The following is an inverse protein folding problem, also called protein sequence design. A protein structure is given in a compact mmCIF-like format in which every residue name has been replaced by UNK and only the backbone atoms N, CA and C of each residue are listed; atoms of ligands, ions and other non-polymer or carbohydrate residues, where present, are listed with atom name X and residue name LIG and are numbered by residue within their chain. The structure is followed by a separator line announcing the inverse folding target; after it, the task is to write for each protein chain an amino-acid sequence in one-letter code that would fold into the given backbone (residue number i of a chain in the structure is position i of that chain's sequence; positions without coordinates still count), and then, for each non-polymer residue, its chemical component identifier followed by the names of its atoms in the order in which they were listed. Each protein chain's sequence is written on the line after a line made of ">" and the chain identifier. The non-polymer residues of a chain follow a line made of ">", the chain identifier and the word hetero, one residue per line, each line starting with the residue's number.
data_IF_590607155407
#
_entry.id   IF_590607155407
#
_cell.length_a   1.000
_cell.length_b   1.000
_cell.length_c   1.000
_cell.angle_alpha   90.00
_cell.angle_beta   90.00
_cell.angle_gamma   90.00
#
_symmetry.space_group_name_H-M   'P 1'
#
loop_
_entity.id
_entity.type
_entity.pdbx_description
1 polymer ?
#
# COMPACT_ATOMS: atom_id res chain seq x y z
N UNK A 1 -18.98 9.80 -15.75
CA UNK A 1 -17.87 9.69 -15.23
C UNK A 1 -17.43 8.36 -14.97
N UNK A 2 -16.98 7.28 -15.08
CA UNK A 2 -16.52 5.93 -15.02
C UNK A 2 -15.39 5.64 -13.81
N UNK A 3 -15.83 5.54 -12.66
CA UNK A 3 -15.33 5.59 -11.48
C UNK A 3 -14.50 4.37 -11.28
N UNK A 4 -14.17 3.46 -11.87
CA UNK A 4 -13.43 2.36 -11.93
C UNK A 4 -13.84 1.45 -13.11
N UNK A 5 -12.51 1.41 -14.08
CA UNK A 5 -12.82 0.44 -15.27
C UNK A 5 -12.28 -1.07 -14.99
N UNK A 6 -13.06 -1.96 -15.85
CA UNK A 6 -12.05 -3.46 -15.82
C UNK A 6 -10.72 -3.96 -15.85
N UNK A 7 -9.87 -3.08 -16.55
CA UNK A 7 -8.66 -2.91 -16.85
C UNK A 7 -7.92 -2.58 -15.18
N UNK A 8 -8.66 -2.33 -14.68
CA UNK A 8 -8.41 -1.47 -13.07
C UNK A 8 -8.61 -2.23 -12.07
N UNK A 9 -9.67 -2.65 -12.42
CA UNK A 9 -10.20 -3.98 -11.35
C UNK A 9 -9.03 -5.25 -11.39
N UNK A 10 -8.31 -5.24 -12.95
CA UNK A 10 -7.86 -6.48 -13.03
C UNK A 10 -5.86 -6.07 -12.87
N UNK A 11 -6.06 -5.19 -12.70
CA UNK A 11 -4.36 -3.93 -12.33
C UNK A 11 -5.11 -4.59 -10.43
N UNK A 12 -5.80 -3.96 -10.24
CA UNK A 12 -5.80 -3.68 -8.21
C UNK A 12 -5.58 -5.75 -8.24
N UNK A 13 -6.53 -6.33 -8.67
CA UNK A 13 -6.51 -7.85 -8.12
C UNK A 13 -5.25 -8.45 -8.70
N UNK A 14 -4.00 -8.41 -9.35
CA UNK A 14 -3.13 -8.38 -10.04
C UNK A 14 -2.18 -8.23 -8.79
N UNK A 15 -2.49 -6.88 -8.52
CA UNK A 15 -1.36 -5.92 -7.60
C UNK A 15 -1.66 -6.71 -6.07
N UNK A 16 -2.67 -6.82 -5.90
CA UNK A 16 -3.04 -7.63 -4.41
C UNK A 16 -2.47 -8.96 -4.53
N UNK A 17 -2.62 -10.09 -5.27
CA UNK A 17 -2.52 -11.22 -5.67
C UNK A 17 -1.13 -11.07 -5.45
N UNK A 18 0.07 -10.47 -6.86
CA UNK A 18 1.86 -10.66 -6.72
C UNK A 18 2.20 -9.66 -5.61
N UNK A 19 1.54 -8.47 -5.12
CA UNK A 19 2.57 -8.12 -3.70
C UNK A 19 2.33 -9.07 -2.31
N UNK A 20 0.83 -9.72 -2.58
CA UNK A 20 0.87 -10.50 -1.06
C UNK A 20 1.74 -11.62 -1.11
N UNK A 21 1.91 -12.17 -2.57
CA UNK A 21 3.41 -12.93 -2.72
C UNK A 21 4.55 -12.37 -2.16
N UNK A 22 5.08 -11.76 -3.07
CA UNK A 22 6.43 -10.42 -2.21
C UNK A 22 6.26 -10.81 -0.90
N UNK A 23 5.70 -10.36 -0.56
CA UNK A 23 5.15 -10.20 1.04
C UNK A 23 5.40 -11.74 2.08
N UNK A 24 4.49 -13.08 1.05
CA UNK A 24 4.21 -13.57 2.38
C UNK A 24 5.37 -14.29 2.83
N UNK A 25 6.77 -13.60 2.30
CA UNK A 25 8.11 -14.53 2.70
C UNK A 25 8.69 -13.76 4.40
N UNK A 26 8.07 -12.34 4.52
CA UNK A 26 8.05 -11.40 5.85
C UNK A 26 7.17 -11.49 6.78
N UNK A 27 5.91 -11.26 5.86
CA UNK A 27 4.73 -11.39 6.55
C UNK A 27 4.36 -12.34 6.72
N UNK A 28 4.34 -13.28 7.63
CA UNK A 28 3.73 -15.04 7.62
C UNK A 28 2.75 -15.02 9.00
N UNK A 29 2.00 -15.98 8.90
CA UNK A 29 0.67 -16.06 10.16
C UNK A 29 1.79 -16.49 11.23
N UNK A 30 1.05 -16.38 12.39
CA UNK A 30 1.50 -17.02 13.90
C UNK A 30 1.49 -18.47 13.33
N UNK A 31 2.69 -19.37 13.58
CA UNK A 31 2.96 -20.95 13.76
C UNK A 31 3.00 -21.63 14.53
N UNK A 32 2.54 -22.52 15.36
CA UNK A 32 2.82 -23.32 16.24
C UNK A 32 4.79 -23.95 16.48
N UNK A 33 5.41 -24.44 17.13
CA UNK A 33 6.49 -25.13 16.83
C UNK A 33 6.72 -26.18 16.17
N UNK A 34 5.41 -27.04 15.91
CA UNK A 34 4.95 -28.02 15.08
C UNK A 34 5.00 -27.78 13.68
N UNK A 35 4.65 -27.00 13.36
CA UNK A 35 4.18 -26.14 12.02
C UNK A 35 5.00 -25.77 11.30
N UNK A 36 6.35 -25.02 12.51
CA UNK A 36 7.51 -24.97 11.65
C UNK A 36 8.25 -25.62 11.20
N UNK A 37 8.80 -27.07 11.90
CA UNK A 37 9.41 -28.18 11.70
C UNK A 37 8.45 -29.00 10.78
N UNK A 38 7.58 -28.91 10.40
CA UNK A 38 7.05 -29.82 9.25
C UNK A 38 6.40 -28.84 7.71
N UNK A 39 7.22 -27.44 7.38
CA UNK A 39 7.29 -26.57 6.82
C UNK A 39 7.35 -27.53 5.56
N UNK A 40 6.84 -28.14 4.38
CA UNK A 40 7.14 -27.99 3.15
C UNK A 40 6.15 -27.11 2.23
N UNK A 41 6.79 -26.59 1.74
CA UNK A 41 6.88 -25.90 0.12
C UNK A 41 5.91 -24.37 0.71
N UNK A 42 4.93 -23.77 -0.42
CA UNK A 42 4.67 -22.34 -0.32
C UNK A 42 2.90 -22.74 0.31
N UNK A 43 3.18 -21.70 1.56
CA UNK A 43 1.57 -22.08 2.33
C UNK A 43 0.68 -20.90 1.89
N UNK A 44 -0.55 -21.39 1.57
CA UNK A 44 -1.41 -20.44 1.01
C UNK A 44 -2.22 -19.38 2.00
N UNK A 45 -2.41 -20.58 3.46
CA UNK A 45 -2.63 -19.32 4.82
C UNK A 45 -1.38 -17.87 5.15
N UNK A 46 -0.06 -18.22 4.65
CA UNK A 46 0.54 -17.05 4.73
C UNK A 46 0.72 -16.02 3.44
N UNK A 47 0.35 -16.71 2.32
CA UNK A 47 -0.22 -15.58 1.04
C UNK A 47 -1.72 -14.74 1.53
N UNK A 48 -2.93 -15.22 2.02
CA UNK A 48 -4.14 -14.94 2.73
C UNK A 48 -3.44 -13.73 3.72
N UNK A 49 -2.86 -14.12 4.44
CA UNK A 49 -2.62 -13.29 5.96
C UNK A 49 -1.53 -12.40 5.23
N UNK A 50 -1.02 -12.37 4.26
CA UNK A 50 0.24 -11.02 3.61
C UNK A 50 -0.54 -10.33 2.77
N UNK A 51 -1.82 -10.44 2.21
CA UNK A 51 -2.96 -10.10 1.41
C UNK A 51 -3.75 -9.11 2.39
N UNK A 52 -4.25 -9.60 3.21
CA UNK A 52 -5.04 -9.08 4.25
C UNK A 52 -4.37 -7.99 4.87
N UNK A 53 -2.76 -8.08 5.01
CA UNK A 53 -2.68 -6.98 5.49
C UNK A 53 -1.47 -5.81 4.34
N UNK A 54 -1.41 -6.20 3.47
CA UNK A 54 -0.31 -5.38 2.31
C UNK A 54 -1.33 -4.85 1.69
N UNK A 55 -2.26 -5.35 1.12
CA UNK A 55 -3.19 -5.38 -0.04
C UNK A 55 -4.11 -3.98 0.42
N UNK A 56 -4.77 -3.66 1.68
CA UNK A 56 -5.56 -2.21 1.81
C UNK A 56 -4.57 -1.40 2.06
N UNK A 57 -3.66 -1.28 2.69
CA UNK A 57 -1.95 -0.50 2.98
C UNK A 57 -1.95 0.59 1.35
N UNK A 58 -1.50 -0.94 0.12
CA UNK A 58 -1.24 -0.26 -0.80
C UNK A 58 -2.46 -0.22 -1.78
N UNK A 59 -3.64 -0.91 -2.09
CA UNK A 59 -4.63 -0.25 -2.61
C UNK A 59 -4.97 0.98 -2.24
N UNK A 60 -5.45 1.04 -0.86
CA UNK A 60 -6.52 2.57 -0.41
C UNK A 60 -5.36 3.32 -0.38
N UNK A 61 -4.18 3.40 -0.44
CA UNK A 61 -3.25 4.91 -0.86
C UNK A 61 -3.23 5.04 -2.22
N UNK A 62 -2.95 4.14 -3.44
CA UNK A 62 -3.22 4.50 -4.59
C UNK A 62 -5.03 4.94 -4.72
N UNK A 63 -5.59 4.20 -4.13
CA UNK A 63 -7.06 4.81 -4.61
C UNK A 63 -7.31 6.00 -3.87
N UNK A 64 -6.32 6.90 -3.09
CA UNK A 64 -6.59 8.10 -2.02
C UNK A 64 -5.94 8.83 -3.13
N UNK A 65 -4.96 8.53 -4.07
CA UNK A 65 -4.15 10.15 -5.13
C UNK A 65 -6.05 9.42 -6.15
N UNK A 66 -6.08 8.74 -6.95
CA UNK A 66 -7.09 8.31 -7.54
C UNK A 66 -8.12 9.29 -7.17
N UNK A 67 -9.21 9.37 -6.09
CA UNK A 67 -10.40 9.78 -5.93
C UNK A 67 -9.81 10.83 -5.44
N UNK A 68 -9.04 11.32 -5.24
CA UNK A 68 -8.87 12.87 -4.96
C UNK A 68 -8.68 13.79 -6.00
N UNK A 69 -7.79 13.36 -7.15
CA UNK A 69 -7.61 13.54 -8.43
C UNK A 69 -9.30 13.31 -9.75
N UNK A 70 -10.03 12.91 -8.84
CA UNK A 70 -11.20 12.95 -9.99
C UNK A 70 -12.38 13.79 -8.56
N UNK A 71 -11.95 14.01 -7.37
CA UNK A 71 -12.89 14.95 -6.99
C UNK A 71 -12.58 16.03 -6.61
N UNK A 72 -10.81 16.87 -7.65
CA UNK A 72 -10.56 17.81 -8.08
C UNK A 72 -10.74 18.13 -9.61
N UNK A 73 -12.10 17.20 -10.16
CA UNK A 73 -12.29 17.30 -11.64
C UNK A 73 -11.26 17.12 -12.35
N UNK A 74 -9.80 15.93 -12.29
CA UNK A 74 -8.78 15.28 -13.21
C UNK A 74 -9.41 13.99 -13.62
N UNK A 75 -9.49 13.22 -14.81
CA UNK A 75 -9.41 11.90 -14.96
C UNK A 75 -8.77 11.36 -14.73
N UNK A 76 -8.41 10.39 -13.59
CA UNK A 76 -7.00 9.68 -12.69
C UNK A 76 -7.90 8.28 -13.33
N UNK A 77 -6.69 7.11 -13.09
CA UNK A 77 -6.61 5.88 -13.41
C UNK A 77 -5.45 5.05 -12.71
N UNK A 78 -5.88 4.78 -12.15
CA UNK A 78 -4.88 3.12 -11.28
C UNK A 78 -4.06 2.39 -12.25
N UNK A 79 -2.94 2.34 -12.38
CA UNK A 79 -1.87 1.29 -13.15
C UNK A 79 -1.24 0.52 -12.28
N UNK A 80 -1.30 -0.67 -12.59
CA UNK A 80 -0.01 -1.46 -11.99
C UNK A 80 0.56 -1.45 -12.17
N UNK A 81 2.09 -1.17 -11.70
CA UNK A 81 3.40 -1.24 -12.42
C UNK A 81 4.08 -2.44 -12.35
N UNK A 82 4.24 -3.24 -13.76
CA UNK A 82 4.35 -4.82 -13.76
C UNK A 82 5.77 -4.60 -13.84
N UNK A 83 6.95 -3.76 -14.38
CA UNK A 83 8.03 -3.70 -13.95
C UNK A 83 8.71 -4.07 -12.81
N UNK A 84 7.85 -3.20 -12.03
CA UNK A 84 7.99 -3.13 -10.51
C UNK A 84 7.62 -4.08 -10.06
N UNK A 85 6.43 -4.87 -9.95
CA UNK A 85 6.24 -6.17 -9.74
C UNK A 85 6.76 -7.45 -9.94
N UNK A 86 7.28 -7.09 -11.01
CA UNK A 86 8.27 -8.60 -11.76
C UNK A 86 9.66 -8.67 -10.97
N UNK A 87 10.69 -7.23 -10.82
CA UNK A 87 11.36 -7.08 -9.89
C UNK A 87 11.17 -7.64 -8.57
N UNK A 88 9.90 -7.35 -8.03
CA UNK A 88 9.73 -7.98 -6.60
C UNK A 88 9.58 -9.38 -6.36
N UNK A 89 9.08 -9.88 -7.21
CA UNK A 89 8.92 -11.36 -7.62
C UNK A 89 10.30 -12.27 -8.07
N UNK A 90 11.44 -11.61 -8.51
CA UNK A 90 12.67 -11.64 -8.88
C UNK A 90 12.86 -11.78 -7.58
N UNK A 91 13.20 -10.39 -6.91
CA UNK A 91 13.99 -10.30 -5.35
C UNK A 91 13.23 -11.62 -4.81
N UNK A 92 12.11 -11.99 -4.59
CA UNK A 92 11.78 -13.20 -3.30
C UNK A 92 11.94 -14.28 -3.94
N UNK A 93 12.19 -14.58 -5.48
CA UNK A 93 12.77 -15.55 -6.04
C UNK A 93 14.32 -16.09 -5.65
N UNK A 94 14.98 -15.03 -5.81
CA UNK A 94 16.12 -15.34 -5.30
C UNK A 94 17.00 -15.21 -3.61
N UNK A 95 15.89 -15.19 -3.22
CA UNK A 95 15.85 -14.96 -1.55
C UNK A 95 16.84 -13.67 -1.32
N UNK A 96 17.19 -12.11 -1.70
CA UNK A 96 17.24 -11.37 -1.77
C UNK A 96 16.52 -11.18 -0.22
N UNK A 97 17.48 -10.13 0.87
CA UNK A 97 17.21 -9.36 1.94
C UNK A 97 15.95 -7.95 1.46
N UNK A 98 16.14 -7.45 0.72
CA UNK A 98 15.98 -6.13 0.05
C UNK A 98 14.97 -6.52 -0.63
N UNK A 99 13.48 -5.40 -0.11
CA UNK A 99 12.65 -5.25 -0.61
C UNK A 99 12.54 -3.70 -1.75
N UNK A 100 12.64 -3.58 -2.69
CA UNK A 100 12.42 -2.73 -3.70
C UNK A 100 10.96 -2.40 -4.12
N UNK A 101 9.78 -2.17 -4.10
CA UNK A 101 8.58 -2.32 -4.49
C UNK A 101 8.07 -1.34 -5.07
N UNK A 102 7.73 -1.09 -6.10
CA UNK A 102 6.98 0.13 -6.66
C UNK A 102 5.82 -0.65 -7.18
N UNK A 103 4.74 -1.43 -6.66
CA UNK A 103 3.31 -1.62 -7.08
C UNK A 103 2.54 -1.38 -8.57
N UNK A 104 2.11 -0.07 -7.70
CA UNK A 104 1.01 0.56 -8.66
C UNK A 104 1.12 1.80 -9.26
N UNK A 105 1.03 2.86 -9.60
CA UNK A 105 0.44 4.73 -9.66
C UNK A 105 -0.53 4.69 -9.81
N UNK A 106 -0.79 6.06 -9.93
CA UNK A 106 -2.38 6.62 -10.09
C UNK A 106 -1.48 7.97 -11.27
N UNK A 107 -1.80 6.98 -12.75
CA UNK A 107 -2.32 8.58 -13.98
C UNK A 107 -2.82 9.56 -14.10
N UNK A 108 -3.04 10.80 -13.79
CA UNK A 108 -3.65 11.85 -14.23
C UNK A 108 -3.37 12.82 -14.94
N UNK A 109 -3.78 13.81 -15.50
CA UNK A 109 -3.38 15.09 -16.89
C UNK A 109 -2.50 16.00 -16.40
N UNK A 110 -1.64 16.02 -17.27
CA UNK A 110 0.01 17.02 -16.85
C UNK A 110 -0.59 18.05 -16.96
N UNK A 111 -1.79 19.18 -17.09
CA UNK A 111 -2.34 20.25 -16.90
C UNK A 111 -2.85 20.53 -15.34
N UNK A 112 -2.94 19.29 -14.58
CA UNK A 112 -2.91 19.62 -12.91
C UNK A 112 -2.42 20.87 -12.47
N UNK A 113 -2.77 21.68 -11.76
CA UNK A 113 -1.96 22.80 -11.39
C UNK A 113 -1.06 22.78 -10.09
N UNK A 114 -0.30 23.08 -9.37
CA UNK A 114 0.67 22.93 -8.10
C UNK A 114 -0.67 22.46 -6.90
N UNK A 115 -1.81 23.45 -6.52
CA UNK A 115 -2.72 23.41 -6.02
C UNK A 115 -3.30 21.51 -5.50
N UNK A 116 -3.73 21.33 -7.34
CA UNK A 116 -3.94 20.12 -7.49
C UNK A 116 -2.76 18.80 -7.31
N UNK A 117 -2.13 18.75 -7.86
CA UNK A 117 -1.04 18.10 -8.02
C UNK A 117 -0.66 17.85 -6.20
N UNK A 118 -0.60 18.80 -5.53
CA UNK A 118 -0.17 18.81 -4.22
C UNK A 118 -0.97 17.76 -3.13
N UNK A 119 -2.62 18.29 -3.52
CA UNK A 119 -3.60 17.16 -2.88
C UNK A 119 -3.66 15.69 -3.32
N UNK A 120 -3.66 15.41 -4.53
CA UNK A 120 -3.75 14.58 -5.43
C UNK A 120 -2.24 13.53 -4.46
N UNK A 121 -1.05 14.09 -4.68
CA UNK A 121 0.22 13.70 -3.85
C UNK A 121 0.02 13.40 -2.60
N UNK A 122 -0.94 14.17 -1.83
CA UNK A 122 -1.03 14.08 -0.50
C UNK A 122 -2.01 12.95 0.25
N UNK A 123 -2.77 12.68 -0.65
CA UNK A 123 -4.00 12.12 -0.49
C UNK A 123 -3.43 10.50 -0.18
N UNK A 124 -2.45 9.49 -0.85
CA UNK A 124 -2.44 8.43 -0.42
C UNK A 124 -1.45 8.65 0.65
N UNK A 125 -0.14 8.85 0.99
CA UNK A 125 -0.05 9.27 2.87
C UNK A 125 -0.93 9.35 2.96
N UNK A 126 -1.94 10.28 3.50
CA UNK A 126 -3.05 10.82 4.38
C UNK A 126 -3.83 9.50 4.72
N UNK A 127 -4.42 8.89 3.55
CA UNK A 127 -4.72 7.27 3.60
C UNK A 127 -4.39 6.14 4.58
N UNK A 128 -2.61 5.99 4.61
CA UNK A 128 -2.21 5.34 4.86
C UNK A 128 -1.90 5.52 6.73
N UNK A 129 -1.91 7.10 6.71
CA UNK A 129 -2.09 7.96 8.30
C UNK A 129 -3.58 7.61 8.78
N UNK A 130 -4.65 7.56 8.17
CA UNK A 130 -5.89 7.15 8.57
C UNK A 130 -6.03 5.82 9.27
N UNK A 131 -5.81 4.68 8.18
CA UNK A 131 -5.49 3.69 8.57
C UNK A 131 -4.17 2.87 9.78
N UNK A 132 -3.49 3.80 9.66
CA UNK A 132 -2.44 3.85 11.14
C UNK A 132 -3.32 3.99 12.30
N UNK A 133 -4.28 5.81 12.14
CA UNK A 133 -5.21 5.76 13.32
C UNK A 133 -6.17 4.96 13.39
N UNK A 134 -6.16 4.29 12.31
CA UNK A 134 -8.11 3.58 12.72
C UNK A 134 -7.14 2.39 13.42
N UNK A 135 -6.54 1.97 13.11
CA UNK A 135 -6.14 0.54 13.68
C UNK A 135 -5.55 1.01 15.20
N UNK A 136 -4.88 2.00 15.79
CA UNK A 136 -3.73 2.32 16.44
C UNK A 136 -5.83 2.35 17.71
N UNK A 137 -6.27 3.59 16.74
CA UNK A 137 -7.78 3.64 17.83
C UNK A 137 -8.26 2.30 18.08
N UNK A 138 -8.38 1.50 17.29
CA UNK A 138 -9.54 0.09 17.66
C UNK A 138 -9.03 -0.91 18.58
N UNK A 139 -7.38 -0.88 18.66
CA UNK A 139 -6.97 -1.67 19.69
C UNK A 139 -6.44 -0.64 21.41
N UNK A 140 -6.62 0.27 21.25
CA UNK A 140 -6.66 1.50 21.74
C UNK A 140 -8.80 1.58 23.03
N UNK A 141 -9.37 1.48 21.86
CA UNK A 141 -10.73 1.79 22.55
C UNK A 141 -11.91 0.59 22.77
N UNK A 142 -11.40 -0.24 22.24
CA UNK A 142 -11.77 -2.06 22.09
C UNK A 142 -12.01 -2.37 23.21
N UNK A 143 -12.85 -2.57 23.93
CA UNK A 143 -13.21 -3.35 25.11
C UNK A 143 -13.63 -4.87 25.14
N UNK A 144 -13.32 -5.72 23.79
CA UNK A 144 -13.85 -6.92 23.63
C UNK A 144 -12.14 -7.55 23.65
N UNK A 145 -12.31 -8.79 23.95
CA UNK A 145 -10.98 -9.62 24.56
C UNK A 145 -10.75 -10.04 22.17
N UNK A 146 -9.47 -9.55 22.17
CA UNK A 146 -9.35 -10.04 20.76
C UNK A 146 -8.43 -11.32 21.17
N UNK A 147 -8.37 -12.09 19.70
CA UNK A 147 -7.65 -13.44 19.16
C UNK A 147 -6.15 -12.54 19.16
N UNK A 148 -4.89 -14.13 19.45
CA UNK A 148 -4.08 -13.15 19.39
C UNK A 148 -3.48 -12.87 18.09
N UNK A 149 -4.36 -13.64 16.72
CA UNK A 149 -4.45 -13.02 15.43
C UNK A 149 -4.93 -11.94 15.27
N UNK A 150 -5.79 -11.69 15.37
CA UNK A 150 -6.41 -10.42 15.43
C UNK A 150 -5.40 -9.28 15.83
N UNK A 151 -5.06 -9.39 17.17
CA UNK A 151 -3.82 -8.27 17.62
C UNK A 151 -2.85 -7.99 16.85
N UNK A 152 -2.07 -9.26 15.88
CA UNK A 152 -0.86 -9.25 15.05
C UNK A 152 -1.28 -8.61 13.74
N UNK A 153 -2.72 -8.91 13.14
CA UNK A 153 -2.81 -8.37 12.06
C UNK A 153 -2.89 -6.91 12.58
N UNK A 154 -3.55 -6.18 13.53
CA UNK A 154 -4.06 -4.98 13.48
C UNK A 154 -2.60 -4.16 14.22
N UNK A 155 -1.60 -5.11 14.52
CA UNK A 155 -0.38 -4.63 15.24
C UNK A 155 0.88 -4.16 13.67
N UNK A 156 0.64 -5.40 12.88
CA UNK A 156 0.57 -5.20 11.35
C UNK A 156 0.55 -4.14 10.55
N UNK A 157 -0.27 -3.49 10.26
CA UNK A 157 -1.91 -2.75 9.85
C UNK A 157 -0.60 -1.74 10.53
N UNK A 158 -0.99 -1.42 11.78
CA UNK A 158 -0.37 -0.38 12.16
C UNK A 158 1.24 0.08 11.74
N UNK A 159 1.79 -1.18 11.44
CA UNK A 159 3.34 -0.64 11.76
C UNK A 159 3.82 -0.61 10.03
N UNK A 160 3.06 -0.96 9.08
CA UNK A 160 2.79 -0.80 7.60
C UNK A 160 2.45 0.47 7.21
N UNK A 161 1.37 1.02 7.74
CA UNK A 161 0.57 2.11 7.07
C UNK A 161 1.72 3.26 8.09
N UNK A 162 1.71 2.92 9.03
CA UNK A 162 3.27 4.04 9.53
C UNK A 162 4.65 4.39 8.72
N UNK A 163 5.05 3.47 8.11
CA UNK A 163 6.19 2.95 7.61
C UNK A 163 6.03 3.68 6.27
N UNK A 164 4.55 3.45 5.43
CA UNK A 164 4.54 3.47 4.05
C UNK A 164 4.20 5.20 4.32
N UNK A 165 3.47 5.56 5.12
CA UNK A 165 3.36 7.29 5.87
C UNK A 165 4.55 7.94 5.42
N UNK A 166 5.48 7.70 6.41
CA UNK A 166 6.76 8.38 6.97
C UNK A 166 7.51 8.38 5.38
N UNK A 167 7.77 6.83 5.00
CA UNK A 167 8.36 6.47 3.35
C UNK A 167 7.57 7.52 2.32
N UNK A 168 6.39 7.58 1.75
CA UNK A 168 6.24 8.31 1.42
C UNK A 168 6.04 10.05 1.47
N UNK A 169 6.25 10.31 2.52
CA UNK A 169 6.36 12.06 3.10
C UNK A 169 7.81 12.45 2.87
N UNK A 170 8.92 11.58 2.75
CA UNK A 170 10.40 11.67 2.17
C UNK A 170 10.31 12.60 1.15
N UNK A 171 11.10 14.18 0.93
CA UNK A 171 10.89 14.66 -0.14
C UNK A 171 11.94 14.43 -1.74
N UNK A 172 12.12 12.71 -1.36
CA UNK A 172 13.34 12.11 -2.41
C UNK A 172 12.21 11.53 -3.74
N UNK A 173 12.48 11.48 -4.97
CA UNK A 173 11.89 11.11 -6.34
C UNK A 173 12.22 9.36 -5.71
N UNK A 174 11.49 8.55 -6.41
CA UNK A 174 10.05 9.33 -6.77
C UNK A 174 8.67 8.74 -6.20
N UNK A 175 9.18 8.41 -4.65
CA UNK A 175 8.02 9.22 -3.54
C UNK A 175 7.29 10.18 -3.38
N UNK A 176 6.30 10.01 -2.93
CA UNK A 176 5.15 11.65 -3.00
C UNK A 176 5.36 12.31 -2.55
N UNK A 177 6.25 12.38 -1.56
CA UNK A 177 6.83 13.89 -0.79
C UNK A 177 7.47 14.42 -1.37
N UNK A 178 8.18 14.24 -2.71
CA UNK A 178 8.85 15.27 -3.77
C UNK A 178 7.86 15.80 -4.22
N UNK A 179 6.56 15.43 -4.87
CA UNK A 179 5.49 16.04 -4.85
C UNK A 179 4.84 16.87 -4.45
N UNK A 180 4.46 16.58 -3.29
CA UNK A 180 4.04 17.13 -1.79
C UNK A 180 4.84 18.71 -1.79
N UNK A 181 6.21 18.42 -1.30
CA UNK A 181 6.94 19.74 -0.82
C UNK A 181 7.43 20.79 -2.04
N UNK A 182 7.08 19.97 -3.39
CA UNK A 182 7.89 20.47 -4.42
C UNK A 182 6.45 21.38 -5.09
N UNK A 183 5.30 20.96 -4.99
CA UNK A 183 4.32 21.88 -5.22
C UNK A 183 3.95 22.95 -4.35
N UNK A 184 4.17 22.55 -3.01
CA UNK A 184 3.66 23.17 -2.26
C UNK A 184 4.79 24.46 -1.71
N UNK A 185 5.87 24.39 -2.57
CA UNK A 185 6.80 25.74 -2.92
C UNK A 185 6.32 26.65 -3.98
N UNK A 186 6.20 25.87 -4.98
CA UNK A 186 5.63 26.28 -6.38
C UNK A 186 4.21 27.22 -5.95
N UNK A 187 3.30 26.89 -5.14
CA UNK A 187 2.16 27.73 -4.29
C UNK A 187 2.32 28.92 -3.48
N UNK A 188 3.88 28.75 -2.75
CA UNK A 188 4.11 29.59 -1.67
C UNK A 188 4.94 31.05 -2.38
N UNK A 189 5.69 30.50 -3.58
CA UNK A 189 6.53 31.46 -4.18
C UNK A 189 6.11 32.04 -5.38
#
# INVERSE_FOLDING_TARGET
>A
MVFITLNEIIGILAVTVIVGYILSSYIQRPKSPIEMLYKKGFEWDDLKFAIIISAPAIILHELGHKFMGIALGLPSVFKAYWSGLALGVILKVIGSPFIVLAPAYVQFPAIATSLQQFWIAFAGPLVNLALWLGAAAYMKFSTKKHSRTTLLILALTKRINMILFIFNMLPIPPLDGYKVFSNLFNIIS
#
